data_IF_709955170581
#
_entry.id   IF_709955170581
#
_cell.length_a   1.000
_cell.length_b   1.000
_cell.length_c   1.000
_cell.angle_alpha   90.00
_cell.angle_beta   90.00
_cell.angle_gamma   90.00
#
_symmetry.space_group_name_H-M   'P 1'
#
loop_
_entity.id
_entity.type
_entity.pdbx_description
1 polymer ?
#
# COMPACT_ATOMS: atom_id res chain seq x y z
N UNK A 1 13.33 -10.58 -12.42
CA UNK A 1 12.05 -10.10 -12.45
C UNK A 1 11.38 -10.59 -10.94
N UNK A 2 11.06 -9.49 -10.61
CA UNK A 2 10.63 -9.04 -8.84
C UNK A 2 9.81 -8.01 -8.88
N UNK A 3 8.66 -7.94 -8.34
CA UNK A 3 6.96 -7.68 -8.51
C UNK A 3 6.82 -7.47 -9.61
N UNK A 4 6.23 -8.89 -10.12
CA UNK A 4 5.51 -9.14 -11.48
C UNK A 4 3.95 -9.17 -11.67
N UNK A 5 3.71 -9.28 -12.67
CA UNK A 5 2.44 -8.88 -13.36
C UNK A 5 0.89 -9.60 -13.05
N UNK A 6 0.16 -9.38 -12.22
CA UNK A 6 -0.65 -10.48 -11.98
C UNK A 6 -2.16 -10.13 -13.04
N UNK A 7 -2.90 -10.97 -13.72
CA UNK A 7 -3.61 -11.20 -14.81
C UNK A 7 -5.20 -10.34 -13.94
N UNK A 8 -6.02 -9.46 -14.24
CA UNK A 8 -7.29 -9.17 -13.55
C UNK A 8 -8.57 -9.99 -14.60
N UNK A 9 -9.32 -9.29 -13.78
CA UNK A 9 -11.27 -9.66 -14.31
C UNK A 9 -11.31 -8.10 -13.92
N UNK A 10 -12.49 -8.04 -15.28
CA UNK A 10 -13.47 -6.89 -15.10
C UNK A 10 -14.45 -6.86 -14.25
N UNK A 11 -14.46 -5.32 -13.78
CA UNK A 11 -15.84 -5.20 -13.32
C UNK A 11 -15.93 -3.80 -13.57
N UNK A 12 -17.55 -3.46 -14.09
CA UNK A 12 -17.69 -1.79 -14.90
C UNK A 12 -18.70 -1.35 -14.23
N UNK A 13 -18.44 -0.81 -13.48
CA UNK A 13 -19.78 0.06 -13.11
C UNK A 13 -19.29 1.91 -12.74
N UNK A 14 -20.82 2.30 -13.86
CA UNK A 14 -20.29 4.06 -13.84
C UNK A 14 -21.09 4.13 -12.30
N UNK A 15 -20.80 5.28 -11.57
CA UNK A 15 -21.48 6.50 -10.63
C UNK A 15 -21.85 7.60 -11.21
N UNK A 16 -23.39 8.44 -10.71
CA UNK A 16 -23.63 9.60 -11.20
C UNK A 16 -23.02 10.28 -10.25
N UNK A 17 -21.95 11.65 -10.21
CA UNK A 17 -21.41 12.52 -9.08
C UNK A 17 -23.03 13.56 -8.72
N UNK A 18 -23.11 13.72 -7.46
CA UNK A 18 -24.17 15.12 -7.04
C UNK A 18 -23.11 16.50 -6.77
N UNK A 19 -23.71 17.09 -7.17
CA UNK A 19 -22.53 18.65 -7.00
C UNK A 19 -22.55 19.00 -5.67
N UNK A 20 -21.32 19.21 -4.87
CA UNK A 20 -21.66 19.88 -3.13
C UNK A 20 -21.08 21.17 -3.16
N UNK A 21 -21.65 22.19 -2.59
CA UNK A 21 -21.01 23.33 -2.30
C UNK A 21 -19.90 23.32 -1.31
N UNK A 22 -18.89 24.36 -1.99
CA UNK A 22 -17.17 24.12 -2.19
C UNK A 22 -17.38 24.81 -0.60
N UNK A 23 -16.87 25.12 0.30
CA UNK A 23 -16.18 26.26 1.19
C UNK A 23 -15.05 25.80 0.41
N UNK A 24 -14.30 26.99 0.39
CA UNK A 24 -12.90 27.12 0.35
C UNK A 24 -11.49 26.22 0.96
N UNK A 25 -11.47 24.81 0.29
CA UNK A 25 -10.36 24.42 0.47
C UNK A 25 -9.89 24.83 -0.47
N UNK A 26 -8.46 25.79 -0.34
CA UNK A 26 -7.81 26.17 -1.50
C UNK A 26 -6.91 24.95 -1.58
N UNK A 27 -7.25 24.30 -2.77
CA UNK A 27 -7.04 22.90 -3.21
C UNK A 27 -5.48 23.04 -3.22
N UNK A 28 -5.21 22.39 -2.17
CA UNK A 28 -3.40 22.60 -1.84
C UNK A 28 -2.45 21.27 -2.88
N UNK A 29 -2.81 21.20 -4.54
CA UNK A 29 -3.22 20.34 -5.17
C UNK A 29 -1.58 20.47 -6.04
N UNK A 30 -0.75 19.79 -6.20
CA UNK A 30 0.34 19.83 -6.75
C UNK A 30 0.54 18.79 -7.93
N UNK A 31 0.54 19.66 -9.06
CA UNK A 31 1.10 18.77 -10.38
C UNK A 31 2.92 18.40 -10.16
N UNK A 32 3.14 17.32 -10.22
CA UNK A 32 4.72 16.91 -10.29
C UNK A 32 4.94 16.36 -11.37
N UNK A 33 4.05 15.96 -12.22
CA UNK A 33 3.94 15.32 -13.35
C UNK A 33 4.52 13.72 -13.57
N UNK A 34 5.74 13.47 -14.00
CA UNK A 34 6.65 12.44 -13.60
C UNK A 34 7.94 12.72 -13.15
N UNK A 35 8.29 14.38 -12.48
CA UNK A 35 9.69 14.25 -11.65
C UNK A 35 10.13 12.95 -10.96
N UNK A 36 11.43 12.91 -10.85
CA UNK A 36 11.80 12.04 -10.07
C UNK A 36 12.42 12.36 -9.02
N UNK A 37 12.28 13.71 -8.65
CA UNK A 37 12.89 14.75 -7.28
C UNK A 37 12.21 15.30 -6.37
N UNK A 38 12.15 14.94 -5.18
CA UNK A 38 11.17 15.47 -4.14
C UNK A 38 11.55 16.93 -4.55
N UNK A 39 12.55 17.62 -4.60
CA UNK A 39 13.14 19.38 -4.47
C UNK A 39 11.86 20.21 -5.60
N UNK A 40 11.14 19.31 -6.53
CA UNK A 40 9.89 19.79 -7.26
C UNK A 40 8.70 19.98 -6.61
N UNK A 41 8.58 19.72 -5.33
CA UNK A 41 7.50 19.23 -4.81
C UNK A 41 7.02 20.28 -3.97
N UNK A 42 5.79 21.72 -4.02
CA UNK A 42 6.06 22.67 -3.53
C UNK A 42 5.73 22.49 -1.95
N UNK A 43 5.91 23.21 -1.38
CA UNK A 43 5.99 23.44 0.00
C UNK A 43 4.09 23.42 0.73
N UNK A 44 3.90 22.63 1.45
CA UNK A 44 2.35 22.64 2.09
C UNK A 44 1.53 21.81 0.85
N UNK A 45 1.91 21.04 0.01
CA UNK A 45 1.22 20.10 -0.47
C UNK A 45 0.50 19.32 0.28
N UNK A 46 -0.76 19.27 -0.44
CA UNK A 46 -2.31 18.06 0.93
C UNK A 46 -2.17 17.18 -0.44
N UNK A 47 -2.22 17.33 -1.66
CA UNK A 47 -2.48 16.39 -2.74
C UNK A 47 -1.38 16.52 -3.80
N UNK A 48 -0.87 15.40 -4.22
CA UNK A 48 0.35 15.39 -5.22
C UNK A 48 -0.64 14.09 -6.70
N UNK A 49 -0.35 14.74 -7.68
CA UNK A 49 -0.65 14.53 -8.82
C UNK A 49 0.51 14.19 -9.89
N UNK A 50 0.62 12.65 -9.97
CA UNK A 50 1.95 12.50 -10.71
C UNK A 50 2.97 11.21 -9.79
N UNK A 51 3.24 10.29 -10.68
CA UNK A 51 4.21 9.33 -9.99
C UNK A 51 5.47 9.84 -8.86
N UNK A 52 5.16 9.27 -7.98
CA UNK A 52 6.18 10.14 -6.74
C UNK A 52 7.27 9.06 -6.46
N UNK A 53 8.98 9.13 -5.94
CA UNK A 53 9.71 8.21 -6.54
C UNK A 53 10.64 8.77 -5.33
N UNK A 54 10.83 7.99 -4.43
CA UNK A 54 12.02 8.43 -3.34
C UNK A 54 12.90 7.36 -3.50
N UNK A 55 14.42 7.13 -3.71
CA UNK A 55 15.33 6.27 -3.94
C UNK A 55 16.75 7.30 -3.62
N UNK A 56 17.82 6.79 -4.11
CA UNK A 56 19.18 7.31 -3.74
C UNK A 56 19.58 8.17 -4.01
N UNK A 57 18.56 9.09 -5.13
CA UNK A 57 19.17 10.30 -5.58
C UNK A 57 18.09 11.11 -4.62
N UNK A 58 17.35 10.78 -3.72
CA UNK A 58 16.11 11.94 -3.47
C UNK A 58 17.18 12.12 -1.64
N UNK A 59 16.66 13.36 -1.67
CA UNK A 59 17.71 14.36 -0.94
C UNK A 59 17.20 13.87 0.70
N UNK A 60 17.69 13.81 1.59
CA UNK A 60 17.14 13.83 2.93
C UNK A 60 16.36 15.19 3.44
N UNK A 61 16.66 16.30 3.01
CA UNK A 61 16.52 17.67 3.37
C UNK A 61 15.28 17.87 2.25
N UNK A 62 14.57 16.60 1.91
CA UNK A 62 13.63 17.23 0.54
C UNK A 62 12.29 16.64 1.73
N UNK A 63 12.29 15.57 2.33
CA UNK A 63 11.23 14.77 2.64
C UNK A 63 10.04 15.06 3.34
N UNK A 64 10.65 16.54 4.22
CA UNK A 64 9.51 17.04 4.69
C UNK A 64 8.40 17.76 4.11
N UNK A 65 8.49 17.78 2.63
CA UNK A 65 7.36 18.31 1.73
C UNK A 65 6.26 17.23 1.68
N UNK A 66 6.69 16.19 1.95
CA UNK A 66 5.86 14.81 2.01
C UNK A 66 4.85 15.16 3.11
N UNK A 67 5.55 15.46 4.34
CA UNK A 67 4.37 15.98 5.68
C UNK A 67 3.26 15.87 5.66
N UNK A 68 3.15 17.07 4.43
CA UNK A 68 1.30 17.28 4.40
C UNK A 68 0.61 16.91 3.69
N UNK A 69 1.42 15.79 2.97
CA UNK A 69 0.18 15.26 2.13
C UNK A 69 -0.17 14.44 2.18
N UNK A 70 -1.69 13.91 1.94
CA UNK A 70 -2.84 13.28 2.35
C UNK A 70 -3.30 12.53 1.49
N UNK A 71 -2.92 12.79 0.21
CA UNK A 71 -3.44 12.15 -1.08
C UNK A 71 -2.44 12.23 -2.37
N UNK A 72 -2.32 11.37 -3.11
CA UNK A 72 -1.33 10.80 -4.38
C UNK A 72 -2.52 10.11 -5.17
N UNK A 73 -2.53 10.95 -6.37
CA UNK A 73 -3.24 10.08 -7.75
C UNK A 73 -2.09 10.33 -8.45
N UNK A 74 -1.70 9.10 -8.66
CA UNK A 74 -0.55 8.30 -9.47
C UNK A 74 0.32 7.16 -8.21
N UNK A 75 1.30 6.77 -8.68
CA UNK A 75 1.80 5.47 -7.78
C UNK A 75 3.03 6.53 -6.82
N UNK A 76 3.38 5.40 -5.55
CA UNK A 76 4.69 5.85 -5.09
C UNK A 76 5.66 4.66 -5.22
N UNK A 77 6.92 5.14 -5.37
CA UNK A 77 7.94 4.17 -5.40
C UNK A 77 8.87 4.35 -4.40
N UNK A 78 8.82 3.41 -4.21
CA UNK A 78 10.53 3.90 -2.74
C UNK A 78 11.28 2.27 -2.54
N UNK A 79 12.44 3.04 -3.71
CA UNK A 79 13.54 1.53 -3.90
C UNK A 79 14.68 2.60 -3.58
N UNK A 80 15.81 1.25 -3.34
CA UNK A 80 17.11 1.61 -3.20
C UNK A 80 17.36 2.66 -2.81
N UNK A 81 16.64 3.40 -2.08
CA UNK A 81 16.82 4.58 -0.67
C UNK A 81 17.45 4.20 0.09
N UNK A 82 17.98 5.43 1.03
CA UNK A 82 18.91 5.69 2.00
C UNK A 82 17.40 5.53 3.41
N UNK A 83 16.61 5.76 3.08
CA UNK A 83 15.02 5.99 4.06
C UNK A 83 15.46 4.77 5.37
N UNK A 84 15.78 4.99 6.56
CA UNK A 84 15.06 4.12 7.78
C UNK A 84 13.51 3.65 8.22
N UNK A 85 13.26 4.86 7.49
CA UNK A 85 11.78 5.10 8.22
C UNK A 85 10.77 5.23 6.89
N UNK A 86 9.75 5.16 6.66
CA UNK A 86 8.96 5.46 5.68
C UNK A 86 7.89 6.78 6.12
N UNK A 87 8.22 7.25 7.50
CA UNK A 87 7.45 8.25 8.76
C UNK A 87 7.35 9.53 7.91
N UNK A 88 7.95 9.78 6.73
CA UNK A 88 7.69 10.79 5.94
C UNK A 88 6.29 11.04 5.68
N UNK A 89 5.92 10.51 5.23
CA UNK A 89 4.69 9.93 5.32
C UNK A 89 3.39 9.95 5.88
N UNK A 90 3.48 10.10 6.88
CA UNK A 90 2.57 9.94 7.95
C UNK A 90 1.29 10.67 8.30
N UNK A 91 0.85 11.20 7.32
CA UNK A 91 -0.16 11.72 7.13
C UNK A 91 -1.08 11.41 5.64
N UNK A 92 -0.31 10.51 5.00
CA UNK A 92 -0.35 9.54 3.93
C UNK A 92 -2.02 9.03 4.10
N UNK A 93 -2.97 8.94 2.88
CA UNK A 93 -4.43 8.08 3.34
C UNK A 93 -5.01 7.28 2.30
N UNK A 94 -4.08 8.23 1.03
CA UNK A 94 -4.81 7.82 -0.50
C UNK A 94 -3.74 7.51 -1.02
N UNK A 95 -3.71 6.70 -1.92
CA UNK A 95 -3.03 6.84 -3.41
C UNK A 95 -3.95 5.72 -4.17
N UNK A 96 -3.85 6.61 -5.45
CA UNK A 96 -4.60 5.62 -6.41
C UNK A 96 -3.66 6.26 -7.80
N UNK A 97 -3.88 5.14 -8.71
CA UNK A 97 -2.46 4.95 -9.82
C UNK A 97 -3.35 4.23 -10.30
N UNK A 98 -4.15 5.36 -11.63
CA UNK A 98 -5.02 5.06 -12.62
C UNK A 98 -3.84 4.58 -13.92
N UNK A 99 -2.80 4.26 -14.04
CA UNK A 99 -1.51 4.16 -15.31
C UNK A 99 -2.06 3.08 -15.24
N UNK A 100 -2.15 2.21 -16.82
CA UNK A 100 -2.31 0.97 -16.88
C UNK A 100 -0.82 0.10 -16.06
N UNK A 101 -1.01 -1.12 -15.99
CA UNK A 101 -0.08 -1.91 -15.30
C UNK A 101 0.94 -1.72 -14.59
N UNK A 102 0.70 -0.66 -13.75
CA UNK A 102 1.21 0.14 -12.41
C UNK A 102 0.44 -0.32 -11.36
N UNK A 103 1.14 -0.53 -9.97
CA UNK A 103 0.69 -0.71 -8.75
C UNK A 103 0.21 0.72 -8.54
N UNK A 104 -0.92 1.13 -7.38
CA UNK A 104 -0.55 2.31 -6.02
C UNK A 104 0.80 2.40 -5.26
N UNK A 105 1.26 1.01 -4.87
CA UNK A 105 2.97 0.85 -3.83
C UNK A 105 3.37 0.15 -3.99
N UNK A 106 4.96 0.85 -4.69
CA UNK A 106 5.96 -0.39 -4.41
C UNK A 106 7.68 0.39 -3.77
N UNK A 107 7.37 -0.92 -2.69
CA UNK A 107 9.26 -0.58 -1.87
C UNK A 107 9.75 -1.67 -1.89
N UNK A 108 10.23 -1.64 -2.99
CA UNK A 108 11.33 -2.52 -3.04
C UNK A 108 12.85 -1.99 -2.47
N UNK A 109 13.96 -2.88 -2.07
CA UNK A 109 15.28 -3.21 -2.30
C UNK A 109 15.69 -2.07 -1.44
N UNK A 110 15.51 -1.52 -0.70
CA UNK A 110 15.72 -0.58 0.73
C UNK A 110 16.58 -1.06 2.03
N UNK A 111 18.02 -1.61 1.80
CA UNK A 111 18.89 -2.13 2.67
C UNK A 111 18.77 -1.42 4.02
N UNK A 112 18.21 -0.56 4.22
CA UNK A 112 18.03 0.02 5.61
C UNK A 112 16.99 0.68 6.62
N UNK A 113 15.74 0.10 5.60
CA UNK A 113 14.44 0.16 5.55
C UNK A 113 14.01 -0.67 7.24
N UNK A 114 13.53 0.03 8.32
CA UNK A 114 13.14 -0.65 9.56
C UNK A 114 11.93 -1.05 9.36
N UNK A 115 10.87 0.00 9.19
CA UNK A 115 9.62 0.11 9.45
C UNK A 115 9.12 1.22 7.94
N UNK A 116 8.08 -0.19 7.61
CA UNK A 116 7.01 0.60 6.42
C UNK A 116 5.96 1.00 7.15
N UNK A 117 5.47 1.81 8.13
CA UNK A 117 4.35 1.64 8.41
C UNK A 117 3.76 3.12 8.39
N UNK A 118 3.15 3.60 7.06
CA UNK A 118 2.10 4.49 6.90
C UNK A 118 0.72 5.29 7.79
N UNK A 119 0.96 5.99 8.50
CA UNK A 119 -0.08 5.73 9.47
C UNK A 119 -0.88 6.33 8.74
N UNK A 120 -2.74 6.05 8.77
CA UNK A 120 -3.98 6.46 8.34
C UNK A 120 -4.59 6.09 6.73
N UNK A 121 -3.43 5.19 6.68
CA UNK A 121 -3.88 4.84 5.10
C UNK A 121 -5.03 4.19 5.20
N UNK A 122 -6.06 4.80 4.44
CA UNK A 122 -7.58 4.27 4.10
C UNK A 122 -7.35 3.34 3.34
N UNK A 123 -7.03 3.88 1.78
CA UNK A 123 -7.31 2.89 0.75
C UNK A 123 -5.83 3.11 -0.75
N UNK A 124 -5.38 1.87 -0.83
CA UNK A 124 -4.45 1.83 -1.95
C UNK A 124 -5.02 1.18 -3.22
N UNK A 125 -5.47 1.74 -4.47
CA UNK A 125 -5.60 1.42 -5.76
C UNK A 125 -4.80 1.68 -6.79
N UNK A 126 -4.13 0.30 -7.40
CA UNK A 126 -3.53 0.68 -8.81
C UNK A 126 -4.36 -0.51 -9.93
N UNK A 127 -3.81 -0.47 -10.81
CA UNK A 127 -3.93 -1.42 -11.89
C UNK A 127 -3.19 -3.09 -11.60
N UNK A 128 -2.07 -2.91 -10.80
CA UNK A 128 -1.51 -4.05 -10.64
C UNK A 128 -0.96 -4.09 -8.93
N UNK A 129 -1.18 -5.13 -8.12
CA UNK A 129 -0.92 -5.30 -6.80
C UNK A 129 0.37 -4.64 -6.28
N UNK A 130 -0.12 -4.88 -5.12
CA UNK A 130 0.96 -3.28 -4.74
C UNK A 130 2.23 -4.12 -3.96
N UNK A 131 3.37 -3.98 -3.93
CA UNK A 131 4.57 -4.59 -3.49
C UNK A 131 5.55 -4.65 -2.27
N UNK A 132 5.84 -5.08 -1.36
CA UNK A 132 7.18 -4.62 -0.30
C UNK A 132 7.75 -5.70 -0.75
N UNK A 133 8.78 -5.53 -1.17
CA UNK A 133 9.72 -6.62 -1.33
C UNK A 133 11.12 -6.18 -1.15
N UNK A 134 12.57 -7.30 -0.63
CA UNK A 134 13.99 -7.53 -0.66
C UNK A 134 14.56 -5.90 0.28
N UNK A 135 13.90 -5.75 1.18
CA UNK A 135 14.38 -5.09 2.44
C UNK A 135 14.41 -5.51 3.42
N UNK A 136 16.16 -6.48 3.61
CA UNK A 136 16.36 -7.33 4.34
C UNK A 136 16.14 -6.87 6.05
N UNK A 137 16.22 -5.81 6.00
CA UNK A 137 16.05 -5.38 7.61
C UNK A 137 14.34 -5.23 8.31
N UNK A 138 13.75 -4.83 7.26
CA UNK A 138 12.09 -4.26 7.48
C UNK A 138 11.93 -5.14 8.13
N UNK A 139 10.91 -4.81 9.32
CA UNK A 139 10.06 -5.65 10.32
C UNK A 139 8.67 -5.20 10.24
N UNK A 140 7.89 -5.73 9.70
CA UNK A 140 6.54 -6.02 9.59
C UNK A 140 5.69 -6.60 10.93
N UNK A 141 4.94 -5.27 11.62
CA UNK A 141 4.20 -6.27 12.70
C UNK A 141 2.50 -7.06 11.77
N UNK A 142 1.86 -7.38 12.81
CA UNK A 142 0.66 -8.25 12.29
C UNK A 142 -0.54 -7.26 12.19
N UNK A 143 -0.24 -6.08 13.15
CA UNK A 143 -0.99 -5.00 12.91
C UNK A 143 -1.12 -4.62 11.55
N UNK A 144 0.49 -4.12 11.25
CA UNK A 144 0.37 -3.42 9.64
C UNK A 144 0.57 -4.41 8.82
N UNK A 145 0.51 -5.87 8.87
CA UNK A 145 0.23 -6.39 7.86
C UNK A 145 -1.61 -6.51 7.92
N UNK A 146 -2.34 -6.53 8.62
CA UNK A 146 -3.55 -6.66 8.68
C UNK A 146 -3.83 -4.91 8.08
N UNK A 147 -3.61 -3.83 8.10
CA UNK A 147 -3.72 -2.52 7.76
C UNK A 147 -2.85 -2.82 6.09
N UNK A 148 -1.93 -3.71 5.79
CA UNK A 148 -1.59 -3.47 4.30
C UNK A 148 -2.74 -4.08 3.47
N UNK A 149 -3.09 -5.30 4.17
CA UNK A 149 -4.03 -6.42 3.36
C UNK A 149 -5.11 -6.02 3.46
N UNK A 150 -6.27 -4.87 4.44
CA UNK A 150 -7.29 -3.94 4.31
C UNK A 150 -7.35 -2.57 3.55
N UNK A 151 -6.17 -1.99 3.35
CA UNK A 151 -6.00 -0.86 2.49
C UNK A 151 -5.47 -1.43 0.76
N UNK A 152 -5.23 -2.30 0.59
CA UNK A 152 -4.70 -3.01 -0.59
C UNK A 152 -6.25 -3.51 -1.23
N UNK A 153 -7.13 -3.99 -0.40
CA UNK A 153 -8.04 -5.11 -0.39
C UNK A 153 -7.63 -6.39 -0.88
N UNK A 154 -6.58 -6.99 0.15
CA UNK A 154 -5.47 -7.99 -0.65
C UNK A 154 -5.01 -8.24 -1.44
N UNK A 155 -4.28 -7.27 -2.21
CA UNK A 155 -3.94 -7.01 -3.51
C UNK A 155 -2.38 -6.48 -3.47
N UNK A 156 -1.85 -7.15 -2.05
CA UNK A 156 -0.51 -6.99 -1.61
C UNK A 156 0.31 -7.75 -1.99
N UNK A 157 1.72 -7.93 -2.00
CA UNK A 157 2.78 -9.01 -2.50
C UNK A 157 4.12 -8.51 -1.12
N UNK A 158 4.48 -9.30 -0.47
CA UNK A 158 5.47 -9.31 0.23
C UNK A 158 6.29 -10.50 0.32
N UNK A 159 7.71 -10.09 -0.09
CA UNK A 159 9.00 -11.37 -0.23
C UNK A 159 10.10 -10.75 -0.11
N UNK A 160 11.28 -11.58 0.40
CA UNK A 160 12.16 -11.12 0.77
C UNK A 160 12.73 -10.23 2.12
N UNK A 161 11.68 -9.32 2.55
CA UNK A 161 11.80 -8.58 3.23
C UNK A 161 12.11 -9.57 4.89
N UNK A 162 12.72 -9.03 6.37
CA UNK A 162 13.13 -9.64 7.65
C UNK A 162 11.92 -10.44 7.84
N UNK A 163 10.63 -9.81 8.00
CA UNK A 163 9.37 -10.39 8.23
C UNK A 163 8.25 -10.27 7.06
N UNK A 164 7.84 -11.06 6.24
CA UNK A 164 7.15 -11.51 5.46
C UNK A 164 5.35 -11.56 6.06
N UNK A 165 4.95 -10.77 5.84
CA UNK A 165 2.81 -10.86 5.62
C UNK A 165 2.63 -12.49 5.00
N UNK A 166 2.07 -13.04 5.97
CA UNK A 166 1.71 -14.54 5.48
C UNK A 166 -0.21 -14.37 4.93
N UNK A 167 -0.01 -14.60 3.92
CA UNK A 167 -1.49 -14.67 3.34
C UNK A 167 -2.31 -15.14 4.76
N UNK A 168 -3.01 -14.66 5.48
CA UNK A 168 -4.40 -15.49 6.19
C UNK A 168 -4.85 -16.03 4.77
N UNK A 169 -4.79 -17.77 5.02
CA UNK A 169 -5.57 -18.35 4.66
C UNK A 169 -6.71 -18.11 5.70
N UNK A 170 -7.54 -17.74 5.33
CA UNK A 170 -9.09 -17.90 5.51
C UNK A 170 -9.45 -19.28 6.36
N UNK A 171 -9.61 -19.48 6.88
CA UNK A 171 -9.82 -21.08 7.04
C UNK A 171 -11.25 -21.55 7.11
N UNK A 172 -11.59 -21.61 5.73
CA UNK A 172 -13.08 -22.07 5.59
C UNK A 172 -12.37 -23.95 6.36
N UNK A 173 -12.53 -23.87 6.90
CA UNK A 173 -11.68 -25.31 7.22
C UNK A 173 -12.48 -25.68 8.62
N UNK A 174 -13.84 -25.03 8.85
CA UNK A 174 -14.68 -26.06 10.41
C UNK A 174 -14.66 -27.11 10.09
N UNK A 175 -13.39 -28.41 10.29
CA UNK A 175 -13.55 -29.43 10.46
C UNK A 175 -14.46 -29.87 10.37
N UNK A 176 -15.80 -30.66 9.56
CA UNK A 176 -16.69 -31.55 10.18
C UNK A 176 -16.26 -32.71 10.81
N UNK A 177 -14.97 -33.22 10.66
CA UNK A 177 -14.23 -34.27 10.95
C UNK A 177 -14.71 -34.40 12.82
N UNK A 178 -14.67 -33.46 13.43
CA UNK A 178 -15.01 -33.77 14.66
C UNK A 178 -16.32 -34.31 14.86
N UNK A 179 -17.40 -33.75 14.61
CA UNK A 179 -18.56 -34.03 14.90
C UNK A 179 -18.95 -35.37 14.16
N UNK A 180 -18.71 -36.07 13.15
CA UNK A 180 -18.50 -37.30 12.65
C UNK A 180 -17.74 -38.73 13.62
N UNK A 181 -16.83 -37.97 14.26
CA UNK A 181 -16.18 -38.98 15.00
C UNK A 181 -17.10 -38.95 16.47
N UNK A 182 -17.96 -37.87 16.77
CA UNK A 182 -18.55 -37.98 18.06
C UNK A 182 -19.45 -38.71 18.12
N UNK A 183 -20.52 -39.18 16.48
CA UNK A 183 -21.63 -39.26 16.00
C UNK A 183 -21.67 -40.53 15.88
N UNK A 184 -20.15 -41.56 15.95
CA UNK A 184 -20.05 -42.57 15.40
C UNK A 184 -19.82 -43.12 16.70
N UNK A 185 -19.08 -42.42 18.08
CA UNK A 185 -19.33 -43.45 19.16
C UNK A 185 -20.57 -43.73 19.55
N UNK A 186 -21.39 -42.74 19.46
CA UNK A 186 -22.95 -42.52 20.12
C UNK A 186 -23.51 -43.93 19.16
N UNK A 187 -23.61 -44.46 18.00
CA UNK A 187 -24.04 -45.45 16.88
C UNK A 187 -23.40 -46.97 17.90
N UNK A 188 -22.20 -47.10 18.00
CA UNK A 188 -21.36 -48.06 18.71
C UNK A 188 -21.74 -48.13 20.86
N UNK A 189 -22.98 -47.15 21.33
CA UNK A 189 -23.05 -47.62 22.16
C UNK A 189 -24.73 -47.82 22.57
N UNK A 190 -25.33 -48.23 21.37
CA UNK A 190 -26.72 -48.67 21.17
C UNK A 190 -26.67 -50.44 20.49
#
# INVERSE_FOLDING_TARGET
MRCAVGKQRRINTYSHFAEVETEDVKDRVCHIGNATSLSVVPDNCQTLVGHTTIDDQSRTEDLWKLYNVTTIYGGLTIRNSSLRSVSPLWQLSLIFNFAENQPALMIESNANLKDAYIGGMQLMMGDLPSCVAENPILSISKEDCATFNITTRGRINFQGNKDNCQRSKTDSSGSISEYVFILMLFIALL
#
